data_IF_419952220017
#
_entry.id   IF_419952220017
#
_cell.length_a   1.000
_cell.length_b   1.000
_cell.length_c   1.000
_cell.angle_alpha   90.00
_cell.angle_beta   90.00
_cell.angle_gamma   90.00
#
_symmetry.space_group_name_H-M   'P 1'
#
loop_
_entity.id
_entity.type
_entity.pdbx_description
1 polymer ?
#
# COMPACT_ATOMS: atom_id res chain seq x y z
N UNK A 1 -1.19 7.70 15.72
CA UNK A 1 -1.32 6.62 14.27
C UNK A 1 -0.89 5.31 14.32
N UNK A 2 -1.44 4.32 14.33
CA UNK A 2 -0.55 3.66 14.11
C UNK A 2 -0.26 2.63 12.70
N UNK A 3 0.92 2.35 12.85
CA UNK A 3 1.53 2.02 11.11
C UNK A 3 1.07 0.35 11.28
N UNK A 4 0.65 0.10 10.03
CA UNK A 4 0.03 -1.47 9.72
C UNK A 4 1.06 -1.88 8.29
N UNK A 5 1.80 -2.23 7.67
CA UNK A 5 2.13 -3.15 6.69
C UNK A 5 1.21 -4.37 6.03
N UNK A 6 0.69 -4.15 4.97
CA UNK A 6 0.20 -5.16 4.39
C UNK A 6 0.88 -6.65 3.98
N UNK A 7 1.94 -6.17 4.16
CA UNK A 7 2.79 -7.64 3.84
C UNK A 7 3.32 -8.80 4.27
N UNK A 8 4.04 -9.81 3.92
CA UNK A 8 3.66 -11.15 4.49
C UNK A 8 4.53 -11.07 6.08
N UNK A 9 5.52 -9.72 6.37
CA UNK A 9 5.58 -9.47 7.96
C UNK A 9 4.47 -9.38 8.85
N UNK A 10 3.35 -9.05 8.96
CA UNK A 10 1.97 -8.70 9.13
C UNK A 10 2.26 -9.99 10.15
N UNK A 11 1.74 -9.84 11.77
CA UNK A 11 1.33 -10.57 12.61
C UNK A 11 -0.39 -11.28 12.90
N UNK A 12 -0.35 -12.26 12.45
CA UNK A 12 -2.14 -12.98 13.19
C UNK A 12 -2.43 -12.46 14.25
N UNK A 13 -1.50 -11.89 15.20
CA UNK A 13 -1.91 -11.51 16.35
C UNK A 13 -2.03 -9.95 16.27
N UNK A 14 -2.15 -9.54 15.55
CA UNK A 14 -1.61 -7.88 15.30
C UNK A 14 -2.27 -6.95 16.44
N UNK A 15 -3.86 -7.41 16.03
CA UNK A 15 -4.74 -6.40 17.11
C UNK A 15 -4.59 -6.88 18.28
N UNK A 16 -4.73 -8.16 19.05
CA UNK A 16 -4.17 -8.74 20.01
C UNK A 16 -2.98 -8.01 20.51
N UNK A 17 -1.94 -7.82 19.91
CA UNK A 17 -0.91 -7.40 20.40
C UNK A 17 -0.75 -5.64 20.79
N UNK A 18 -1.37 -5.32 20.45
CA UNK A 18 -1.91 -3.48 20.38
C UNK A 18 -2.88 -3.80 21.39
N UNK A 19 -3.80 -4.15 21.41
CA UNK A 19 -5.12 -4.39 22.55
C UNK A 19 -4.15 -4.62 24.03
N UNK A 20 -2.79 -4.96 24.47
CA UNK A 20 -2.43 -5.05 25.01
C UNK A 20 -0.99 -5.48 25.20
N UNK A 21 -0.92 -3.90 24.99
CA UNK A 21 0.77 -3.10 24.83
C UNK A 21 1.10 -2.93 26.24
N UNK A 22 2.30 -3.52 26.84
CA UNK A 22 2.71 -3.30 27.95
C UNK A 22 3.56 -1.81 28.27
N UNK A 23 2.65 -1.29 29.37
CA UNK A 23 3.03 0.17 30.07
C UNK A 23 3.56 0.27 31.35
N UNK A 24 4.27 1.27 31.41
CA UNK A 24 4.31 1.89 32.72
C UNK A 24 3.33 1.79 33.59
N UNK A 25 2.48 1.81 33.44
CA UNK A 25 1.39 1.66 34.16
C UNK A 25 0.39 0.83 34.22
N UNK A 26 0.24 0.05 33.37
CA UNK A 26 0.17 -1.69 33.42
C UNK A 26 -0.24 -2.12 31.90
N UNK A 27 -1.53 -2.66 30.98
CA UNK A 27 -1.82 -3.11 30.19
C UNK A 27 -2.96 -1.64 29.15
N UNK A 28 -2.23 -0.94 28.04
CA UNK A 28 -3.23 -0.15 27.33
C UNK A 28 -3.73 -0.65 26.27
N UNK A 29 -4.82 -0.49 25.93
CA UNK A 29 -5.08 -0.42 24.39
C UNK A 29 -4.87 0.11 23.03
N UNK A 30 -4.84 -0.36 22.11
CA UNK A 30 -3.98 0.82 21.07
C UNK A 30 -5.24 2.33 20.61
N UNK A 31 -6.81 1.60 21.04
CA UNK A 31 -7.51 2.59 20.70
C UNK A 31 -7.52 4.06 21.54
N UNK A 32 -6.88 3.80 22.75
CA UNK A 32 -6.20 4.69 24.19
C UNK A 32 -5.55 5.72 23.44
N UNK A 33 -4.37 5.65 23.18
CA UNK A 33 -3.55 6.84 22.05
C UNK A 33 -3.48 6.38 20.55
N UNK A 34 -3.97 5.89 19.88
CA UNK A 34 -4.19 5.94 18.35
C UNK A 34 -5.46 5.97 17.83
N UNK A 35 -6.12 6.89 17.18
CA UNK A 35 -6.98 7.09 16.37
C UNK A 35 -7.33 7.07 15.00
N UNK A 36 -6.08 6.16 14.27
CA UNK A 36 -5.59 6.28 13.03
C UNK A 36 -5.09 4.96 12.68
N UNK A 37 -5.26 4.60 11.65
CA UNK A 37 -4.14 3.04 10.89
C UNK A 37 -3.43 3.42 9.89
N UNK A 38 -2.58 3.19 10.10
CA UNK A 38 -1.83 3.81 8.58
C UNK A 38 -1.70 2.79 7.69
N UNK A 39 -2.30 2.07 6.92
CA UNK A 39 -2.01 1.23 5.60
C UNK A 39 -0.75 1.40 4.75
N UNK A 40 0.36 1.17 4.50
CA UNK A 40 1.53 1.26 4.02
C UNK A 40 1.66 0.20 3.44
N UNK A 41 1.26 -0.29 1.78
CA UNK A 41 2.25 -1.32 1.32
C UNK A 41 2.54 -1.43 -0.71
N UNK A 42 2.94 -2.90 -0.97
CA UNK A 42 2.58 -2.10 -2.63
C UNK A 42 1.74 -2.34 -2.97
N UNK A 43 1.36 -1.32 -4.10
CA UNK A 43 0.53 -1.47 -4.97
C UNK A 43 0.21 -2.44 -5.26
N UNK A 44 0.42 -3.51 -5.84
CA UNK A 44 0.35 -4.67 -6.29
C UNK A 44 -0.46 -5.88 -5.29
N UNK A 45 -0.31 -5.30 -3.71
CA UNK A 45 -0.68 -5.88 -2.43
C UNK A 45 -2.27 -5.40 -2.43
N UNK A 46 -2.63 -4.19 -3.06
CA UNK A 46 -3.89 -3.81 -3.35
C UNK A 46 -4.65 -3.97 -4.55
N UNK A 47 -3.96 -4.28 -5.12
CA UNK A 47 -4.75 -4.16 -6.68
C UNK A 47 -4.01 -5.24 -7.36
N UNK A 48 -3.75 -6.79 -6.90
CA UNK A 48 -3.28 -7.81 -7.82
C UNK A 48 -3.47 -8.42 -8.91
N UNK A 49 -4.52 -8.43 -9.50
CA UNK A 49 -5.07 -8.07 -11.07
C UNK A 49 -6.11 -7.23 -11.19
N UNK A 50 -5.83 -6.53 -12.91
CA UNK A 50 -6.76 -5.94 -13.37
C UNK A 50 -7.98 -5.76 -12.81
N UNK A 51 -8.81 -4.68 -12.25
CA UNK A 51 -10.10 -4.69 -11.47
C UNK A 51 -9.94 -5.45 -10.42
N UNK A 52 -9.46 -6.10 -9.64
CA UNK A 52 -9.36 -6.79 -8.61
C UNK A 52 -8.88 -6.00 -7.39
N UNK A 53 -9.76 -5.86 -6.52
CA UNK A 53 -9.11 -4.44 -5.23
C UNK A 53 -8.79 -5.38 -4.16
N UNK A 54 -7.86 -5.53 -3.25
CA UNK A 54 -7.94 -6.63 -1.50
C UNK A 54 -9.13 -6.18 -1.01
N UNK A 55 -9.94 -4.76 -1.33
CA UNK A 55 -10.78 -4.74 0.01
C UNK A 55 -12.08 -5.15 -0.34
N UNK A 56 -12.18 -5.74 -1.87
CA UNK A 56 -13.49 -6.27 -2.27
C UNK A 56 -13.57 -7.77 -1.50
N UNK A 57 -14.51 -8.28 -1.57
CA UNK A 57 -15.36 -9.53 -1.23
C UNK A 57 -14.43 -10.67 -2.32
N UNK A 58 -14.19 -10.48 -3.56
CA UNK A 58 -13.91 -11.25 -4.42
C UNK A 58 -13.00 -11.66 -4.69
N UNK A 59 -11.82 -10.74 -3.52
CA UNK A 59 -10.33 -11.00 -3.66
C UNK A 59 -9.42 -11.21 -3.01
N UNK A 60 -8.87 -12.85 -2.56
CA UNK A 60 -8.69 -13.75 -1.34
C UNK A 60 -7.08 -14.07 -1.48
N UNK A 61 -6.70 -13.37 -1.81
CA UNK A 61 -5.01 -13.08 -1.84
C UNK A 61 -4.76 -13.25 -0.12
N UNK A 62 -3.83 -13.25 -0.18
CA UNK A 62 -3.06 -13.33 1.29
C UNK A 62 -3.10 -11.74 1.93
N UNK A 63 -2.68 -11.03 0.85
CA UNK A 63 -2.43 -9.53 0.88
C UNK A 63 -3.98 -9.00 1.10
N UNK A 64 -4.76 -9.94 0.61
CA UNK A 64 -6.35 -8.86 0.78
C UNK A 64 -6.81 -9.59 1.98
N UNK A 65 -6.77 -11.09 2.62
CA UNK A 65 -7.22 -11.14 3.83
C UNK A 65 -6.44 -10.14 5.04
N UNK A 66 -5.19 -10.20 4.70
CA UNK A 66 -4.42 -9.45 5.51
C UNK A 66 -5.18 -7.61 5.94
N UNK A 67 -5.33 -7.64 4.70
CA UNK A 67 -5.98 -5.83 4.51
C UNK A 67 -7.16 -5.78 5.22
N UNK A 68 -8.18 -7.32 4.74
CA UNK A 68 -9.93 -7.04 5.56
C UNK A 68 -9.53 -7.08 6.98
N UNK A 69 -8.86 -7.86 7.71
CA UNK A 69 -8.63 -7.69 8.71
C UNK A 69 -7.73 -6.65 9.76
N UNK A 70 -7.00 -6.20 9.23
CA UNK A 70 -6.57 -4.40 9.35
C UNK A 70 -7.76 -3.56 9.41
N UNK A 71 -8.47 -3.39 8.24
CA UNK A 71 -9.46 -2.39 8.31
C UNK A 71 -11.07 -3.18 8.81
N UNK A 72 -11.41 -3.93 9.61
CA UNK A 72 -12.29 -4.87 10.19
C UNK A 72 -11.83 -4.51 11.90
N UNK A 73 -10.55 -4.38 11.95
CA UNK A 73 -10.23 -4.34 13.69
C UNK A 73 -9.78 -2.97 13.96
N UNK A 74 -9.89 -1.94 12.69
CA UNK A 74 -9.55 -0.42 12.82
C UNK A 74 -10.87 -0.18 12.97
N UNK A 75 -12.34 -0.25 12.21
CA UNK A 75 -13.55 -0.34 12.33
C UNK A 75 -13.58 -0.39 14.24
N UNK A 76 -13.88 -1.74 14.56
CA UNK A 76 -14.37 -2.07 15.83
C UNK A 76 -13.60 -0.95 17.16
N UNK A 77 -12.65 -0.53 16.62
CA UNK A 77 -11.79 0.42 17.46
C UNK A 77 -12.35 1.95 17.31
N UNK A 78 -12.82 2.15 16.28
CA UNK A 78 -13.47 3.82 15.72
C UNK A 78 -11.87 4.66 15.38
N UNK A 79 -11.27 3.79 14.57
CA UNK A 79 -9.96 4.61 14.33
C UNK A 79 -10.62 4.91 13.07
N UNK A 80 -10.27 5.73 12.26
CA UNK A 80 -9.73 6.06 10.75
C UNK A 80 -8.51 5.26 9.81
N UNK A 81 -8.39 5.25 8.83
CA UNK A 81 -7.72 4.91 7.73
C UNK A 81 -6.92 5.46 7.33
N UNK A 82 -5.58 5.55 7.23
CA UNK A 82 -4.90 6.10 5.89
C UNK A 82 -3.80 5.45 4.94
N UNK A 83 -3.73 5.41 3.97
CA UNK A 83 -3.33 4.64 2.74
C UNK A 83 -2.05 5.72 2.24
N UNK A 84 -0.49 4.77 2.05
CA UNK A 84 0.07 4.91 1.11
C UNK A 84 0.41 4.09 -0.19
N UNK A 85 0.47 3.87 -0.76
CA UNK A 85 0.37 3.01 -2.24
C UNK A 85 2.07 2.91 -2.99
N UNK A 86 2.98 2.52 -2.19
CA UNK A 86 4.36 2.30 -2.57
C UNK A 86 4.23 1.75 -4.10
N UNK A 87 4.56 2.38 -5.33
CA UNK A 87 4.73 1.77 -6.83
C UNK A 87 6.47 1.43 -6.86
N UNK A 88 7.26 2.08 -6.45
CA UNK A 88 8.93 1.75 -6.74
C UNK A 88 9.11 0.63 -6.23
N UNK A 89 9.62 -0.12 -6.96
CA UNK A 89 10.41 -1.75 -6.59
C UNK A 89 11.70 -1.90 -5.96
N UNK A 90 12.70 -0.94 -5.79
CA UNK A 90 14.01 -0.58 -5.71
C UNK A 90 14.08 -1.50 -4.18
N UNK A 91 15.11 -1.99 -4.06
CA UNK A 91 15.70 -2.53 -2.66
C UNK A 91 13.74 -3.55 -2.14
N UNK A 92 13.68 -4.14 -3.39
CA UNK A 92 12.36 -5.51 -2.71
C UNK A 92 12.73 -6.16 -3.54
N UNK A 93 11.86 -7.34 -3.09
CA UNK A 93 12.11 -8.93 -3.31
C UNK A 93 10.96 -9.11 -4.45
N UNK A 94 10.40 -8.21 -4.93
CA UNK A 94 8.72 -8.18 -5.86
C UNK A 94 8.65 -7.13 -6.40
N UNK A 95 7.71 -7.25 -7.32
CA UNK A 95 7.20 -5.76 -8.13
C UNK A 95 6.47 -5.20 -7.37
N UNK A 96 6.54 -3.87 -7.08
CA UNK A 96 5.40 -3.27 -6.18
C UNK A 96 4.26 -3.04 -7.03
N UNK A 97 4.57 -2.43 -8.05
CA UNK A 97 3.59 -2.00 -9.01
C UNK A 97 3.08 -3.45 -10.09
N UNK A 98 1.34 -3.90 -9.83
CA UNK A 98 1.21 -4.62 -10.42
C UNK A 98 2.15 -5.08 -11.91
N UNK A 99 1.90 -6.55 -11.77
CA UNK A 99 2.73 -6.92 -13.75
C UNK A 99 1.72 -6.57 -14.91
N UNK A 100 0.71 -6.51 -14.63
CA UNK A 100 -0.15 -6.35 -15.89
C UNK A 100 -0.30 -4.84 -16.19
N UNK A 101 0.07 -3.92 -15.24
CA UNK A 101 0.86 -2.62 -16.05
C UNK A 101 1.94 -2.46 -16.93
N UNK A 102 3.05 -3.46 -16.13
CA UNK A 102 3.92 -3.83 -17.15
C UNK A 102 3.85 -4.76 -18.62
N UNK A 103 3.02 -5.66 -18.46
CA UNK A 103 2.40 -6.52 -19.68
C UNK A 103 1.14 -5.72 -20.60
N UNK A 104 0.26 -4.50 -19.74
CA UNK A 104 -0.01 -3.60 -20.72
C UNK A 104 1.56 -2.41 -21.74
N UNK A 105 2.58 -2.79 -21.43
CA UNK A 105 3.28 -2.01 -22.39
C UNK A 105 3.79 -0.77 -21.25
N UNK A 106 3.67 -0.14 -19.97
CA UNK A 106 4.22 0.66 -19.59
C UNK A 106 5.50 0.35 -19.03
N UNK A 107 6.27 1.63 -19.59
CA UNK A 107 8.03 1.64 -19.38
C UNK A 107 8.25 2.05 -18.50
N UNK A 108 9.55 1.43 -18.38
CA UNK A 108 10.05 1.32 -16.44
C UNK A 108 11.47 0.96 -16.68
N UNK A 109 11.79 0.85 -15.13
CA UNK A 109 13.65 0.87 -15.59
C UNK A 109 13.38 -1.01 -14.20
N UNK A 110 14.54 -1.53 -14.56
CA UNK A 110 14.62 -2.96 -14.10
C UNK A 110 15.86 -2.38 -12.75
N UNK A 111 15.87 -2.75 -11.38
CA UNK A 111 17.05 -2.95 -10.45
C UNK A 111 17.41 -4.20 -9.84
N UNK A 112 18.07 -4.63 -9.55
CA UNK A 112 18.66 -5.73 -8.95
C UNK A 112 18.87 -5.68 -7.52
N UNK A 113 18.42 -6.38 -6.47
CA UNK A 113 18.73 -6.82 -5.13
C UNK A 113 18.85 -7.87 -4.70
N UNK A 114 20.29 -8.05 -4.74
CA UNK A 114 20.78 -9.84 -4.40
C UNK A 114 20.70 -10.59 -6.10
N UNK A 115 19.92 -11.57 -5.71
CA UNK A 115 19.40 -12.32 -6.71
C UNK A 115 18.28 -11.69 -7.90
N UNK A 116 17.58 -11.00 -7.29
CA UNK A 116 16.61 -10.60 -7.43
C UNK A 116 15.94 -9.07 -8.21
N UNK A 117 15.67 -9.43 -9.68
CA UNK A 117 15.33 -8.26 -10.50
C UNK A 117 14.02 -7.79 -9.92
N UNK A 118 13.71 -6.52 -10.61
CA UNK A 118 12.96 -5.98 -9.95
C UNK A 118 12.67 -4.72 -10.57
N UNK A 119 10.95 -4.53 -11.27
CA UNK A 119 10.70 -3.52 -12.24
C UNK A 119 10.04 -2.60 -11.84
N UNK A 120 10.00 -1.18 -11.34
CA UNK A 120 9.34 0.26 -11.22
C UNK A 120 9.28 0.51 -12.70
N UNK A 121 7.99 1.43 -12.39
CA UNK A 121 7.64 2.46 -13.40
C UNK A 121 8.14 3.87 -13.74
N UNK A 122 8.07 4.41 -14.97
CA UNK A 122 8.32 5.50 -15.20
C UNK A 122 6.84 6.38 -14.72
N UNK A 123 6.84 7.18 -14.10
CA UNK A 123 5.68 8.27 -13.02
C UNK A 123 4.92 8.50 -14.59
N UNK A 124 5.71 9.06 -15.27
CA UNK A 124 5.11 9.82 -16.16
C UNK A 124 5.08 9.21 -18.14
N UNK A 125 4.61 7.63 -17.61
CA UNK A 125 4.40 6.87 -18.61
C UNK A 125 3.19 6.65 -18.43
N UNK A 126 2.36 7.31 -20.11
CA UNK A 126 1.09 7.22 -20.32
C UNK A 126 0.34 5.95 -19.82
N UNK A 127 0.87 4.88 -20.33
CA UNK A 127 0.26 3.33 -19.74
C UNK A 127 0.23 3.23 -18.06
N UNK A 128 1.35 3.48 -17.64
CA UNK A 128 1.24 3.80 -15.95
C UNK A 128 0.33 4.31 -15.24
N UNK A 129 0.32 5.58 -15.85
CA UNK A 129 -0.51 6.74 -15.09
C UNK A 129 -1.98 6.41 -15.32
N UNK A 130 -2.40 5.71 -16.85
CA UNK A 130 -4.21 5.29 -16.97
C UNK A 130 -4.12 4.38 -15.86
N UNK A 131 -3.53 3.51 -15.83
CA UNK A 131 -3.75 1.71 -14.58
C UNK A 131 -3.57 2.80 -13.27
N UNK A 132 -2.96 3.71 -12.44
CA UNK A 132 -2.71 4.05 -11.59
C UNK A 132 -4.32 5.07 -11.69
N UNK A 133 -4.51 5.99 -11.95
CA UNK A 133 -5.72 7.00 -12.01
C UNK A 133 -7.05 5.72 -11.58
N UNK A 134 -6.74 4.78 -12.54
CA UNK A 134 -7.97 3.73 -12.39
C UNK A 134 -8.21 3.18 -10.86
N UNK A 135 -6.75 3.12 -10.78
CA UNK A 135 -6.47 2.13 -9.21
C UNK A 135 -7.27 3.34 -8.23
N UNK A 136 -6.76 4.41 -8.29
CA UNK A 136 -6.96 5.90 -7.59
C UNK A 136 -8.95 5.85 -7.70
N UNK A 137 -9.30 5.91 -8.58
CA UNK A 137 -10.55 6.04 -8.75
C UNK A 137 -11.76 5.04 -8.27
N UNK A 138 -11.02 3.72 -8.25
CA UNK A 138 -11.72 2.65 -7.30
C UNK A 138 -11.44 2.60 -5.80
N UNK A 139 -10.62 3.25 -5.11
CA UNK A 139 -10.09 3.46 -4.29
C UNK A 139 -11.35 4.59 -3.74
N UNK A 140 -11.23 5.44 -4.40
CA UNK A 140 -12.26 6.72 -4.31
C UNK A 140 -13.71 6.21 -4.06
N UNK A 141 -13.50 5.63 -4.79
CA UNK A 141 -15.37 5.11 -4.74
C UNK A 141 -15.81 4.37 -3.39
N UNK A 142 -14.91 3.81 -2.88
CA UNK A 142 -15.12 3.26 -1.52
C UNK A 142 -14.89 3.39 -0.30
N UNK A 143 -13.66 4.81 -0.06
CA UNK A 143 -12.99 5.53 0.56
C UNK A 143 -12.56 6.95 0.74
N UNK A 144 -13.72 7.49 -0.18
CA UNK A 144 -13.68 8.77 0.11
C UNK A 144 -14.92 9.10 0.73
N UNK A 145 -14.99 8.92 2.11
CA UNK A 145 -15.47 8.87 3.27
C UNK A 145 -14.34 10.26 4.52
N UNK A 146 -14.59 11.19 4.50
CA UNK A 146 -13.32 11.73 5.79
C UNK A 146 -13.67 11.41 6.96
N UNK A 147 -15.09 11.07 7.27
CA UNK A 147 -15.28 10.72 8.69
C UNK A 147 -14.65 9.10 8.47
N UNK A 148 -13.92 8.16 7.53
CA UNK A 148 -13.77 6.81 7.82
C UNK A 148 -11.91 6.66 7.36
N UNK A 149 -11.68 8.05 6.98
CA UNK A 149 -10.58 8.10 6.08
C UNK A 149 -9.82 9.44 6.38
N UNK A 150 -8.61 9.48 7.25
CA UNK A 150 -8.13 10.80 7.56
C UNK A 150 -7.02 11.24 6.48
N UNK A 151 -6.46 10.51 5.57
CA UNK A 151 -5.68 11.20 4.35
C UNK A 151 -5.13 9.82 3.78
N UNK A 152 -5.38 10.17 2.34
CA UNK A 152 -4.29 9.46 1.62
C UNK A 152 -3.15 10.26 1.17
N UNK A 153 -1.60 9.25 1.64
CA UNK A 153 -0.72 9.87 0.50
C UNK A 153 -0.49 10.08 -0.40
N UNK A 154 -0.29 11.45 -1.46
CA UNK A 154 -0.42 11.52 -2.51
C UNK A 154 0.70 11.01 -3.16
N UNK A 155 1.77 10.24 -2.29
CA UNK A 155 2.77 9.88 -3.01
C UNK A 155 3.20 8.63 -2.78
N UNK A 156 3.85 7.64 -3.95
CA UNK A 156 4.14 6.32 -3.62
C UNK A 156 5.54 6.16 -4.24
N UNK A 157 5.92 7.01 -5.27
CA UNK A 157 7.17 6.93 -5.89
C UNK A 157 8.48 7.40 -5.24
N UNK A 158 9.39 6.81 -6.38
CA UNK A 158 10.84 7.00 -5.54
C UNK A 158 10.85 5.58 -4.85
N UNK A 159 12.43 5.77 -4.12
CA UNK A 159 12.74 4.64 -2.75
C UNK A 159 11.85 4.60 -1.64
N UNK A 160 11.20 3.99 -1.72
CA UNK A 160 10.27 3.67 -0.47
C UNK A 160 9.10 4.39 -0.28
N UNK A 161 8.81 4.84 -1.29
CA UNK A 161 7.61 6.06 -1.52
C UNK A 161 7.64 6.97 -1.02
N UNK A 162 9.08 7.69 -1.07
CA UNK A 162 9.12 9.01 -0.06
C UNK A 162 10.02 9.85 -1.28
N UNK A 163 9.46 9.49 -2.32
CA UNK A 163 10.17 10.77 -3.32
C UNK A 163 11.64 10.34 -3.81
N UNK A 164 12.52 9.38 -3.03
CA UNK A 164 14.22 9.67 -2.86
C UNK A 164 14.35 9.15 -4.44
N UNK A 165 15.49 9.98 -5.40
CA UNK A 165 15.90 9.44 -6.81
C UNK A 165 14.72 9.04 -7.61
N UNK A 166 13.74 9.80 -8.13
CA UNK A 166 12.38 9.49 -8.95
C UNK A 166 12.95 9.44 -10.61
N UNK A 167 12.82 8.77 -11.28
CA UNK A 167 13.34 8.64 -12.11
C UNK A 167 12.37 8.90 -13.03
N UNK A 168 12.20 9.97 -14.08
CA UNK A 168 11.43 10.12 -15.06
C UNK A 168 11.64 9.37 -16.44
N UNK A 169 10.61 9.06 -16.98
CA UNK A 169 11.13 8.74 -19.07
C UNK A 169 11.12 9.93 -19.65
N UNK A 170 10.55 11.12 -19.19
CA UNK A 170 11.25 12.50 -20.00
C UNK A 170 12.36 12.99 -19.87
N UNK A 171 13.22 12.47 -19.29
CA UNK A 171 14.58 12.65 -18.86
C UNK A 171 15.44 11.89 -18.82
N UNK A 172 15.08 10.83 -19.50
CA UNK A 172 16.21 9.74 -20.12
C UNK A 172 16.91 10.05 -21.41
N UNK A 173 16.06 11.15 -22.30
CA UNK A 173 16.63 11.28 -23.06
C UNK A 173 17.73 13.02 -23.54
N UNK A 174 17.67 13.19 -21.65
CA UNK A 174 18.46 14.58 -21.87
C UNK A 174 20.19 13.74 -21.47
#
# INVERSE_FOLDING_TARGET
VLYAGIGDGLSSTFWQDYDNFPSSEGTVKVSDYANTLYLRGAWADFNPEEGKYAWNSDCDTPSAKRLKMLIEGAKQRNMKLAFTFVVDSRDKHYNFTPNFVKEAGAKGYETQTGSVKVWSPYPDDPIFQKYYEKFIRALAKDFNDPDKVQFVSGSGFGKWGEYHSVWYLSLIHI
#
